data_IF_297304055832
#
_entry.id   IF_297304055832
#
_cell.length_a   1.000
_cell.length_b   1.000
_cell.length_c   1.000
_cell.angle_alpha   90.00
_cell.angle_beta   90.00
_cell.angle_gamma   90.00
#
_symmetry.space_group_name_H-M   'P 1'
#
loop_
_entity.id
_entity.type
_entity.pdbx_description
1 polymer ?
#
# COMPACT_ATOMS: atom_id res chain seq x y z
N UNK A 1 25.07 -18.32 9.43
CA UNK A 1 23.32 -18.26 9.62
C UNK A 1 22.80 -17.52 8.74
N UNK A 2 23.42 -16.04 8.53
CA UNK A 2 22.66 -15.37 8.09
C UNK A 2 23.58 -15.44 6.90
N UNK A 3 24.38 -15.70 6.01
CA UNK A 3 24.88 -15.70 4.91
C UNK A 3 24.14 -17.02 3.95
N UNK A 4 23.80 -17.68 4.86
CA UNK A 4 23.56 -19.41 4.46
C UNK A 4 22.47 -18.58 3.64
N UNK A 5 21.17 -18.04 4.88
CA UNK A 5 20.17 -17.50 4.15
C UNK A 5 19.74 -16.86 3.38
N UNK A 6 21.04 -15.47 3.37
CA UNK A 6 21.08 -14.57 1.63
C UNK A 6 21.30 -15.67 0.69
N UNK A 7 21.76 -16.57 1.35
CA UNK A 7 21.76 -17.36 -0.50
C UNK A 7 21.13 -18.03 -0.91
N UNK A 8 20.47 -18.94 0.72
CA UNK A 8 19.03 -19.65 -0.06
C UNK A 8 18.36 -18.63 -0.77
N UNK A 9 17.76 -17.31 -0.12
CA UNK A 9 16.88 -16.33 -0.42
C UNK A 9 17.51 -16.20 -1.64
N UNK A 10 18.52 -16.04 -2.44
CA UNK A 10 18.94 -15.30 -3.91
C UNK A 10 18.44 -16.65 -4.76
N UNK A 11 19.05 -17.87 -4.16
CA UNK A 11 18.50 -19.08 -5.50
C UNK A 11 17.19 -18.95 -5.47
N UNK A 12 15.75 -18.17 -4.54
CA UNK A 12 14.85 -18.54 -5.26
C UNK A 12 14.22 -17.30 -5.58
N UNK A 13 14.88 -16.25 -5.89
CA UNK A 13 14.73 -15.33 -6.40
C UNK A 13 14.17 -15.52 -8.03
N UNK A 14 12.83 -15.02 -8.41
CA UNK A 14 12.19 -15.42 -9.62
C UNK A 14 12.32 -13.73 -10.25
N UNK A 15 12.69 -14.07 -11.55
CA UNK A 15 12.58 -12.57 -12.02
C UNK A 15 11.84 -12.63 -13.75
N UNK A 16 11.00 -14.27 -13.97
CA UNK A 16 10.43 -14.57 -14.67
C UNK A 16 9.01 -13.74 -14.84
N UNK A 17 8.16 -13.12 -13.49
CA UNK A 17 7.16 -13.53 -13.56
C UNK A 17 6.90 -11.44 -13.46
N UNK A 18 5.82 -10.98 -14.11
CA UNK A 18 5.17 -9.61 -14.21
C UNK A 18 3.88 -9.22 -13.26
N UNK A 19 4.52 -8.24 -12.24
CA UNK A 19 3.50 -7.85 -11.08
C UNK A 19 2.83 -6.61 -11.52
N UNK A 20 1.94 -6.55 -11.40
CA UNK A 20 1.43 -5.07 -11.88
C UNK A 20 0.64 -4.79 -10.33
N UNK A 21 1.04 -3.91 -9.54
CA UNK A 21 0.34 -2.86 -8.20
C UNK A 21 -0.16 -1.75 -8.88
N UNK A 22 -2.04 -1.73 -8.43
CA UNK A 22 -3.20 -0.29 -8.84
C UNK A 22 -3.08 -0.30 -7.53
N UNK A 23 -3.62 0.93 -7.39
CA UNK A 23 -3.68 1.64 -6.14
C UNK A 23 -4.28 3.07 -6.36
N UNK A 24 -5.71 3.01 -6.30
CA UNK A 24 -6.87 4.04 -6.82
C UNK A 24 -6.24 5.51 -5.82
N UNK A 25 -6.02 6.39 -6.31
CA UNK A 25 -5.59 7.86 -6.07
C UNK A 25 -6.28 8.61 -5.18
N UNK A 26 -6.17 8.46 -4.02
CA UNK A 26 -7.06 9.36 -2.91
C UNK A 26 -8.59 8.83 -2.86
N UNK A 27 -8.78 7.43 -2.69
CA UNK A 27 -9.79 6.64 -3.18
C UNK A 27 -11.19 7.08 -3.02
N UNK A 28 -11.59 7.42 -1.31
CA UNK A 28 -12.35 7.76 -1.36
C UNK A 28 -12.90 8.96 -0.76
N UNK A 29 -12.18 9.99 -1.03
CA UNK A 29 -11.62 11.46 -1.33
C UNK A 29 -12.31 11.23 -2.66
N UNK A 30 -12.02 10.50 -4.03
CA UNK A 30 -11.79 10.85 -5.11
C UNK A 30 -13.47 10.44 -5.41
N UNK A 31 -14.05 9.22 -4.87
CA UNK A 31 -15.33 9.28 -5.16
C UNK A 31 -16.01 10.21 -4.55
N UNK A 32 -15.98 10.72 -3.41
CA UNK A 32 -17.04 12.09 -3.24
C UNK A 32 -17.22 12.95 -3.64
N UNK A 33 -15.64 13.91 -4.66
CA UNK A 33 -15.43 14.78 -5.06
C UNK A 33 -15.87 14.21 -6.82
N UNK A 34 -16.64 12.70 -7.20
CA UNK A 34 -16.81 12.90 -8.60
C UNK A 34 -18.62 12.68 -8.38
N UNK A 35 -19.25 12.50 -6.68
CA UNK A 35 -20.41 12.98 -6.47
C UNK A 35 -20.77 14.16 -5.46
N UNK A 36 -19.79 15.08 -5.88
CA UNK A 36 -20.24 16.64 -5.21
C UNK A 36 -19.46 17.48 -5.76
N UNK A 37 -19.35 18.46 -7.31
CA UNK A 37 -18.21 18.83 -7.86
C UNK A 37 -17.70 19.84 -6.85
N UNK A 38 -18.51 20.13 -6.00
CA UNK A 38 -18.11 21.72 -5.16
C UNK A 38 -16.96 21.39 -4.56
N UNK A 39 -16.54 20.20 -4.12
CA UNK A 39 -15.32 19.58 -3.42
C UNK A 39 -13.96 19.78 -4.34
N UNK A 40 -14.21 19.76 -5.49
CA UNK A 40 -12.88 19.72 -6.53
C UNK A 40 -12.23 21.23 -6.44
N UNK A 41 -11.13 20.70 -5.92
CA UNK A 41 -10.08 21.38 -5.73
C UNK A 41 -9.79 22.23 -4.50
N UNK A 42 -10.59 21.82 -3.55
CA UNK A 42 -10.71 22.35 -1.87
C UNK A 42 -10.20 21.21 -1.23
N UNK A 43 -9.50 21.75 -0.22
CA UNK A 43 -8.77 20.28 0.94
C UNK A 43 -10.08 19.72 1.77
N UNK A 44 -10.18 18.29 1.80
CA UNK A 44 -10.83 17.69 2.02
C UNK A 44 -10.86 16.46 2.28
N UNK A 45 -11.49 15.88 3.60
CA UNK A 45 -11.09 14.36 4.14
C UNK A 45 -12.29 13.61 4.30
N UNK A 46 -12.19 12.36 3.71
CA UNK A 46 -13.19 11.60 4.66
C UNK A 46 -13.52 10.96 5.96
N UNK A 47 -13.84 11.25 6.86
CA UNK A 47 -13.93 11.04 8.01
C UNK A 47 -14.54 11.75 8.76
N UNK A 48 -14.00 12.31 10.32
CA UNK A 48 -14.81 13.29 10.98
C UNK A 48 -13.58 13.13 12.36
N UNK A 49 -13.94 14.36 13.32
CA UNK A 49 -12.79 14.69 14.01
C UNK A 49 -12.43 13.62 14.82
N UNK A 50 -12.46 12.53 14.80
CA UNK A 50 -12.14 11.57 15.82
C UNK A 50 -10.50 10.91 14.74
N UNK A 51 -11.35 10.54 13.61
CA UNK A 51 -9.83 10.06 12.60
C UNK A 51 -10.46 10.60 10.84
N UNK A 52 -9.49 10.62 10.42
CA UNK A 52 -9.10 10.80 9.01
C UNK A 52 -9.43 9.23 8.03
N UNK A 53 -10.06 9.02 7.38
CA UNK A 53 -9.95 7.72 6.62
C UNK A 53 -8.89 8.00 5.42
N UNK A 54 -9.55 8.79 4.92
CA UNK A 54 -8.64 9.33 3.42
C UNK A 54 -8.59 10.64 3.61
N UNK A 55 -7.75 11.64 2.80
CA UNK A 55 -7.71 12.81 2.69
C UNK A 55 -6.87 12.63 0.98
N UNK A 56 -8.05 14.20 0.89
CA UNK A 56 -7.50 14.15 -0.72
C UNK A 56 -6.10 15.10 -1.01
N UNK A 57 -5.40 15.03 -2.46
CA UNK A 57 -3.79 15.65 -2.20
C UNK A 57 -3.91 16.98 -2.22
N UNK A 58 -5.02 18.15 -2.06
CA UNK A 58 -4.80 19.25 -1.66
C UNK A 58 -4.74 19.23 -0.16
N UNK A 59 -5.58 18.70 0.79
CA UNK A 59 -5.60 18.72 1.88
C UNK A 59 -3.82 18.02 2.25
N UNK A 60 -3.71 16.84 1.40
CA UNK A 60 -2.12 16.70 1.97
C UNK A 60 -1.58 17.39 1.92
N UNK A 61 -1.00 18.62 0.93
CA UNK A 61 -0.09 19.45 0.74
C UNK A 61 0.15 20.37 1.91
N UNK A 62 -1.21 20.49 2.76
CA UNK A 62 -0.89 20.87 4.57
C UNK A 62 -0.29 19.61 5.67
N UNK A 63 -0.04 18.97 5.40
CA UNK A 63 0.52 17.57 5.64
C UNK A 63 -0.51 16.74 6.70
N UNK A 64 -1.96 16.88 5.93
CA UNK A 64 -3.06 16.00 6.52
C UNK A 64 -2.86 14.47 6.11
N UNK A 65 -2.87 13.75 6.81
CA UNK A 65 -3.14 12.26 6.42
C UNK A 65 -4.18 11.32 6.84
N UNK A 66 -4.33 10.40 6.21
CA UNK A 66 -4.72 9.39 6.70
C UNK A 66 -4.51 8.35 8.04
N UNK A 67 -5.51 7.91 8.88
CA UNK A 67 -5.05 7.54 10.21
C UNK A 67 -4.85 8.81 10.83
N UNK A 68 -4.89 10.21 10.75
CA UNK A 68 -4.57 11.38 11.67
C UNK A 68 -6.11 11.43 12.52
N UNK A 69 -5.84 12.17 14.24
CA UNK A 69 -6.99 12.70 14.23
C UNK A 69 -7.43 13.56 13.36
N UNK A 70 -9.28 13.96 13.26
CA UNK A 70 -9.47 15.08 12.66
C UNK A 70 -9.43 16.51 13.02
N UNK A 71 -9.29 16.56 14.13
CA UNK A 71 -8.64 17.79 15.01
C UNK A 71 -7.35 18.58 14.80
N UNK A 72 -6.74 17.45 14.24
CA UNK A 72 -5.38 17.59 14.41
C UNK A 72 -5.31 18.07 12.81
N UNK A 73 -5.56 17.39 12.00
CA UNK A 73 -5.97 17.67 10.55
C UNK A 73 -6.50 19.49 10.15
N UNK A 74 -7.77 19.59 11.17
CA UNK A 74 -7.99 20.49 11.00
C UNK A 74 -7.25 22.02 11.89
N UNK A 75 -6.43 21.66 12.54
CA UNK A 75 -5.36 22.30 13.20
C UNK A 75 -4.65 22.70 12.02
N UNK A 76 -3.92 21.87 11.18
CA UNK A 76 -3.17 21.83 9.87
C UNK A 76 -3.32 22.18 8.59
N UNK A 77 -4.84 22.35 8.55
CA UNK A 77 -6.03 22.76 7.46
C UNK A 77 -6.89 23.61 7.96
N UNK A 78 -7.17 24.51 8.56
CA UNK A 78 -8.38 25.34 8.91
C UNK A 78 -9.66 25.24 7.83
N UNK A 79 -9.41 25.47 6.88
CA UNK A 79 -10.45 25.25 5.47
C UNK A 79 -10.94 23.54 5.49
N UNK A 80 -9.96 22.62 6.51
CA UNK A 80 -10.74 21.14 5.84
C UNK A 80 -11.82 20.52 6.04
N UNK A 81 -12.68 20.37 4.77
CA UNK A 81 -13.72 19.75 4.91
C UNK A 81 -14.07 18.27 5.00
N UNK A 82 -14.45 18.04 5.92
CA UNK A 82 -15.01 16.79 6.41
C UNK A 82 -16.25 16.00 5.37
N UNK A 83 -16.12 15.11 5.43
CA UNK A 83 -17.17 14.28 4.69
C UNK A 83 -17.33 12.81 5.05
N UNK A 84 -18.59 12.98 5.80
CA UNK A 84 -19.02 11.28 6.10
C UNK A 84 -18.53 9.71 5.40
N UNK A 85 -18.16 9.36 5.94
CA UNK A 85 -17.95 7.49 4.49
C UNK A 85 -18.88 7.30 4.54
N UNK A 86 -19.35 7.14 3.01
CA UNK A 86 -20.32 6.10 2.35
C UNK A 86 -19.52 4.68 2.00
N UNK A 87 -19.17 3.64 2.63
CA UNK A 87 -18.96 2.60 2.21
C UNK A 87 -19.52 1.70 0.96
N UNK A 88 -20.89 2.06 0.96
CA UNK A 88 -21.49 1.58 -0.31
C UNK A 88 -21.42 2.17 -1.87
N UNK A 89 -20.87 3.63 -1.72
CA UNK A 89 -20.47 3.74 -2.79
C UNK A 89 -18.38 3.09 -2.91
N UNK A 90 -18.34 3.04 -2.41
CA UNK A 90 -16.98 2.95 -2.12
C UNK A 90 -16.92 1.46 -3.20
N UNK A 91 -17.43 0.79 -2.19
CA UNK A 91 -17.97 -0.58 -2.59
C UNK A 91 -17.85 -1.04 -3.89
N UNK A 92 -19.04 0.15 -4.30
CA UNK A 92 -20.05 -0.09 -6.40
C UNK A 92 -18.67 0.17 -6.91
N UNK A 93 -17.86 1.66 -6.62
CA UNK A 93 -16.52 2.24 -7.87
C UNK A 93 -15.58 0.46 -7.28
N UNK A 94 -15.12 0.26 -6.59
CA UNK A 94 -14.05 -1.04 -6.00
C UNK A 94 -14.84 -2.13 -6.77
N UNK A 95 -16.16 -2.32 -6.74
CA UNK A 95 -16.38 -3.49 -7.69
C UNK A 95 -16.21 -3.29 -9.40
N UNK A 96 -16.68 -1.98 -9.85
CA UNK A 96 -16.02 -1.27 -11.12
C UNK A 96 -14.94 -1.36 -11.59
N UNK A 97 -13.89 -1.21 -10.73
CA UNK A 97 -12.62 -1.45 -11.30
C UNK A 97 -11.86 -2.77 -11.13
N UNK A 98 -12.46 -3.81 -10.16
CA UNK A 98 -12.21 -5.07 -9.93
C UNK A 98 -12.33 -5.93 -11.46
N UNK A 99 -13.63 -5.72 -12.46
CA UNK A 99 -14.28 -6.14 -13.20
C UNK A 99 -12.96 -5.86 -14.54
N UNK A 100 -12.37 -4.35 -14.65
CA UNK A 100 -11.45 -4.24 -15.24
C UNK A 100 -10.41 -5.19 -15.16
N UNK A 101 -9.67 -4.97 -13.95
CA UNK A 101 -8.70 -5.91 -13.19
C UNK A 101 -8.63 -7.26 -13.82
N UNK A 102 -9.88 -8.15 -13.53
CA UNK A 102 -10.45 -9.51 -14.46
C UNK A 102 -10.05 -9.59 -15.73
N UNK A 103 -10.09 -8.51 -16.39
CA UNK A 103 -9.43 -9.00 -18.18
C UNK A 103 -8.27 -9.15 -18.12
N UNK A 104 -7.37 -8.67 -17.17
CA UNK A 104 -6.06 -9.29 -17.31
C UNK A 104 -5.68 -10.60 -16.47
N UNK A 105 -6.12 -10.23 -15.53
CA UNK A 105 -5.82 -11.51 -14.42
C UNK A 105 -7.14 -11.91 -13.45
N UNK A 106 -7.53 -13.01 -14.10
CA UNK A 106 -8.88 -13.38 -13.46
C UNK A 106 -8.42 -13.85 -12.38
N UNK A 107 -7.39 -14.24 -11.55
CA UNK A 107 -7.04 -14.59 -10.37
C UNK A 107 -6.29 -13.47 -9.23
N UNK A 108 -6.63 -12.43 -9.62
CA UNK A 108 -6.40 -11.40 -9.27
C UNK A 108 -6.09 -11.20 -7.82
N UNK A 109 -5.29 -10.44 -7.19
CA UNK A 109 -5.41 -10.63 -5.44
C UNK A 109 -6.08 -8.94 -5.31
N UNK A 110 -7.47 -8.62 -4.78
CA UNK A 110 -8.01 -7.40 -3.74
C UNK A 110 -7.01 -7.62 -2.72
N UNK A 111 -6.13 -6.53 -2.24
CA UNK A 111 -5.54 -6.06 -0.81
C UNK A 111 -6.75 -5.31 -0.12
N UNK A 112 -7.28 -4.30 -1.17
CA UNK A 112 -8.30 -3.44 0.12
C UNK A 112 -9.37 -3.18 -1.16
N UNK A 113 -10.24 -2.37 -0.75
CA UNK A 113 -11.28 -1.27 -1.92
C UNK A 113 -10.84 -1.12 -3.05
N UNK A 114 -9.68 -0.80 -2.83
CA UNK A 114 -8.70 0.31 -3.56
C UNK A 114 -7.28 0.22 -4.00
N UNK A 115 -6.86 -1.53 -3.97
CA UNK A 115 -5.88 -1.91 -4.06
C UNK A 115 -5.76 -2.74 -4.56
N UNK A 116 -4.85 -3.63 -5.14
CA UNK A 116 -4.94 -4.94 -6.30
C UNK A 116 -3.66 -5.10 -6.62
N UNK A 117 -3.33 -6.69 -6.94
CA UNK A 117 -2.36 -7.09 -7.34
C UNK A 117 -2.74 -7.88 -8.57
N UNK A 118 -1.84 -8.09 -9.27
CA UNK A 118 -2.01 -8.56 -11.03
C UNK A 118 -0.71 -8.96 -11.40
N UNK A 119 -1.07 -10.27 -11.54
CA UNK A 119 -0.15 -11.10 -12.38
C UNK A 119 -0.19 -10.79 -13.99
N UNK A 120 0.51 -10.08 -14.61
CA UNK A 120 0.57 -9.85 -15.95
C UNK A 120 0.91 -10.44 -16.83
N UNK A 121 1.89 -11.35 -15.84
CA UNK A 121 3.14 -12.00 -17.45
C UNK A 121 2.66 -12.93 -18.51
N UNK A 122 1.18 -13.50 -18.49
CA UNK A 122 0.55 -13.87 -19.36
C UNK A 122 -0.17 -13.17 -20.54
N UNK A 123 -0.87 -12.44 -19.96
CA UNK A 123 -1.11 -11.44 -20.98
C UNK A 123 0.11 -10.28 -21.43
N UNK A 124 0.94 -10.22 -21.07
CA UNK A 124 2.24 -9.81 -21.73
C UNK A 124 2.55 -10.37 -23.09
N UNK A 125 2.84 -11.68 -22.23
CA UNK A 125 3.38 -12.57 -23.64
C UNK A 125 2.60 -13.13 -24.70
N UNK A 126 1.08 -13.61 -24.58
CA UNK A 126 0.37 -13.41 -25.41
C UNK A 126 0.21 -12.25 -26.37
N UNK A 127 0.18 -10.74 -25.96
CA UNK A 127 0.22 -10.17 -26.77
C UNK A 127 1.23 -9.37 -27.37
N UNK A 128 2.73 -9.77 -26.46
CA UNK A 128 4.41 -9.29 -27.30
C UNK A 128 3.53 -7.88 -26.31
N UNK A 129 3.53 -7.36 -25.65
CA UNK A 129 3.99 -5.74 -24.98
C UNK A 129 4.38 -6.07 -23.89
N UNK A 130 4.79 -4.87 -23.42
CA UNK A 130 5.67 -5.06 -21.66
C UNK A 130 4.49 -4.57 -20.94
N UNK A 131 4.94 -4.71 -19.47
CA UNK A 131 4.29 -4.82 -18.60
C UNK A 131 3.96 -3.19 -18.72
N UNK A 132 4.66 -2.10 -18.90
CA UNK A 132 4.19 -0.55 -18.81
C UNK A 132 3.41 -0.15 -19.64
N UNK A 133 3.14 -1.07 -20.77
CA UNK A 133 1.99 -0.85 -21.79
C UNK A 133 0.86 -1.39 -21.29
N UNK A 134 1.00 -2.40 -20.62
CA UNK A 134 -0.88 -3.23 -19.64
C UNK A 134 -1.07 -2.55 -18.93
N UNK A 135 0.14 -1.27 -17.67
CA UNK A 135 -0.34 -0.64 -16.46
C UNK A 135 -0.88 0.60 -17.15
N UNK A 136 -0.48 0.83 -18.41
CA UNK A 136 -0.95 2.40 -18.78
C UNK A 136 -2.53 2.16 -19.45
N UNK A 137 -2.80 1.16 -19.91
CA UNK A 137 -4.00 0.28 -20.33
C UNK A 137 -5.00 -0.11 -18.90
N UNK A 138 -4.46 -0.41 -18.23
CA UNK A 138 -5.28 -0.40 -16.85
C UNK A 138 -5.69 0.75 -16.23
N UNK A 139 -4.87 1.52 -16.34
CA UNK A 139 -5.26 3.06 -15.92
C UNK A 139 -6.25 3.48 -16.57
N UNK A 140 -6.04 3.76 -18.05
CA UNK A 140 -6.98 4.27 -18.86
C UNK A 140 -8.42 3.75 -19.06
N UNK A 141 -8.58 2.25 -18.86
CA UNK A 141 -9.45 1.67 -18.64
C UNK A 141 -10.64 1.80 -17.39
N UNK A 142 -9.68 1.71 -16.52
CA UNK A 142 -9.85 2.26 -14.54
C UNK A 142 -10.71 4.00 -15.07
N UNK A 143 -10.02 4.46 -15.18
CA UNK A 143 -10.59 5.79 -15.66
C UNK A 143 -11.65 6.06 -16.80
N UNK A 144 -11.83 5.37 -17.87
CA UNK A 144 -12.65 5.26 -18.89
C UNK A 144 -14.21 4.82 -17.94
N UNK A 145 -14.10 3.69 -17.32
CA UNK A 145 -15.51 3.23 -16.57
C UNK A 145 -15.66 3.86 -15.38
N UNK A 146 -14.95 4.45 -14.65
CA UNK A 146 -15.03 4.84 -13.18
C UNK A 146 -14.75 6.52 -13.20
N UNK A 147 -14.07 7.31 -14.27
CA UNK A 147 -13.86 8.44 -13.71
C UNK A 147 -12.64 8.96 -12.71
N UNK A 148 -12.32 8.06 -12.01
CA UNK A 148 -11.25 7.58 -10.94
C UNK A 148 -9.78 7.56 -11.63
N UNK A 149 -8.66 7.78 -11.23
CA UNK A 149 -7.54 8.17 -11.21
C UNK A 149 -7.03 6.67 -10.73
N UNK A 150 -6.04 5.99 -11.33
CA UNK A 150 -5.39 5.25 -10.26
C UNK A 150 -3.61 5.62 -10.51
N UNK A 151 -2.80 5.20 -9.77
CA UNK A 151 -1.25 4.57 -9.59
C UNK A 151 -1.17 3.63 -10.11
N UNK A 152 0.12 3.20 -10.84
CA UNK A 152 0.72 1.97 -11.19
C UNK A 152 2.07 1.22 -10.81
N UNK A 153 2.44 0.53 -10.31
CA UNK A 153 3.66 -0.06 -10.10
C UNK A 153 3.88 -1.33 -10.72
N UNK A 154 4.99 -1.96 -11.86
CA UNK A 154 5.38 -2.84 -12.74
C UNK A 154 6.61 -3.05 -11.84
N UNK A 155 6.86 -4.71 -11.74
CA UNK A 155 8.15 -5.22 -11.32
C UNK A 155 7.76 -6.79 -11.00
N UNK A 156 9.10 -7.59 -10.77
CA UNK A 156 9.06 -9.01 -11.05
C UNK A 156 8.69 -9.33 -9.67
N UNK A 157 8.30 -8.59 -8.67
CA UNK A 157 7.51 -9.34 -7.62
C UNK A 157 6.13 -8.46 -6.69
N UNK A 158 5.69 -8.70 -5.97
CA UNK A 158 4.44 -8.02 -5.32
C UNK A 158 5.40 -6.66 -4.23
N UNK A 159 6.20 -7.26 -3.73
CA UNK A 159 6.65 -5.96 -2.67
C UNK A 159 7.16 -4.96 -3.84
N UNK A 160 7.80 -5.05 -4.39
CA UNK A 160 8.58 -4.22 -5.41
C UNK A 160 7.36 -3.67 -6.31
N UNK A 161 6.54 -4.01 -6.96
CA UNK A 161 5.07 -3.35 -7.67
C UNK A 161 4.36 -2.96 -6.69
N UNK A 162 4.44 -2.77 -5.41
CA UNK A 162 3.75 -1.98 -4.29
C UNK A 162 4.54 -0.75 -3.91
N UNK A 163 6.00 -1.00 -3.76
CA UNK A 163 6.54 0.29 -4.22
C UNK A 163 6.52 0.86 -4.86
N UNK A 164 6.63 0.47 -6.14
CA UNK A 164 7.13 1.43 -8.01
C UNK A 164 5.72 2.17 -7.78
N UNK A 165 4.58 1.71 -7.33
CA UNK A 165 2.62 2.34 -7.31
C UNK A 165 2.61 3.52 -6.56
N UNK A 166 3.89 3.57 -5.97
CA UNK A 166 4.03 5.08 -4.82
C UNK A 166 4.86 6.32 -5.24
N UNK A 167 5.99 5.42 -6.45
CA UNK A 167 6.43 6.65 -6.70
C UNK A 167 6.49 8.08 -7.02
N UNK A 168 5.14 7.49 -8.36
CA UNK A 168 4.94 8.73 -9.46
C UNK A 168 3.40 8.80 -8.70
N UNK A 169 3.05 8.79 -7.84
CA UNK A 169 1.54 9.49 -7.42
C UNK A 169 1.57 10.71 -7.33
N UNK A 170 0.10 11.60 -7.66
CA UNK A 170 -1.36 10.53 -7.92
C UNK A 170 -1.32 10.54 -9.70
N UNK A 171 -1.85 9.42 -10.45
CA UNK A 171 -1.97 9.58 -11.57
C UNK A 171 -0.97 9.15 -12.81
N UNK A 172 0.01 8.42 -11.90
CA UNK A 172 0.95 7.96 -12.38
C UNK A 172 1.47 6.20 -12.63
N UNK A 173 2.82 5.78 -13.25
CA UNK A 173 3.18 4.50 -13.21
C UNK A 173 5.00 4.52 -13.13
N UNK A 174 5.04 3.63 -12.50
CA UNK A 174 6.27 3.22 -12.33
C UNK A 174 6.74 1.94 -12.73
N UNK A 175 7.93 1.68 -13.32
CA UNK A 175 8.50 0.37 -14.31
C UNK A 175 9.79 -0.28 -13.87
N UNK A 176 9.70 -0.83 -12.79
CA UNK A 176 11.05 -1.75 -11.91
C UNK A 176 11.49 -2.64 -13.10
N UNK A 177 12.36 -2.68 -14.13
CA UNK A 177 12.65 -4.06 -14.95
C UNK A 177 13.23 -5.29 -14.33
N UNK A 178 12.29 -6.51 -15.05
CA UNK A 178 12.96 -7.82 -14.31
C UNK A 178 14.49 -8.21 -14.47
N UNK A 179 15.44 -7.02 -14.10
CA UNK A 179 16.79 -7.21 -14.70
C UNK A 179 17.44 -7.23 -12.88
N UNK A 180 18.06 -8.19 -12.47
CA UNK A 180 18.96 -8.30 -11.13
C UNK A 180 19.59 -7.24 -10.86
N UNK A 181 20.50 -6.69 -11.86
CA UNK A 181 21.26 -5.59 -11.29
C UNK A 181 20.45 -3.83 -11.24
N UNK A 182 19.45 -4.39 -11.82
CA UNK A 182 18.31 -3.11 -12.16
C UNK A 182 17.30 -3.21 -10.80
N UNK A 183 16.99 -4.46 -9.90
CA UNK A 183 16.55 -4.81 -9.05
C UNK A 183 17.24 -4.53 -7.76
N UNK A 184 18.42 -4.97 -7.82
CA UNK A 184 19.67 -4.73 -6.81
C UNK A 184 19.85 -3.29 -6.25
N UNK A 185 19.90 -2.70 -7.62
CA UNK A 185 20.39 -1.12 -7.70
C UNK A 185 19.29 -0.22 -6.69
N UNK A 186 18.34 -0.87 -7.31
CA UNK A 186 16.57 0.29 -6.85
C UNK A 186 16.65 -0.15 -5.55
N UNK A 187 16.55 -1.66 -5.23
CA UNK A 187 16.18 -1.59 -3.73
C UNK A 187 17.14 -1.35 -1.94
N UNK A 188 19.18 -1.01 -3.03
CA UNK A 188 19.68 -0.77 -2.30
C UNK A 188 19.41 0.60 -1.56
N UNK A 189 19.15 1.18 -2.40
CA UNK A 189 19.21 3.07 -2.05
C UNK A 189 17.07 3.36 -1.36
N UNK A 190 16.48 2.19 -1.16
CA UNK A 190 15.05 2.41 -0.56
C UNK A 190 15.24 2.50 1.12
N UNK A 191 14.91 3.61 1.11
CA UNK A 191 14.73 4.43 3.08
C UNK A 191 13.74 2.61 3.32
N UNK A 192 14.07 2.20 4.40
CA UNK A 192 13.32 0.98 4.94
C UNK A 192 12.16 1.22 5.21
N UNK A 193 11.89 2.65 5.30
CA UNK A 193 10.14 2.82 6.01
C UNK A 193 9.47 2.74 4.67
N UNK A 194 9.81 2.89 3.22
CA UNK A 194 8.95 2.54 2.07
C UNK A 194 8.57 0.63 2.09
N UNK A 195 8.74 0.02 3.00
CA UNK A 195 9.02 -1.31 2.95
C UNK A 195 7.69 -1.26 3.45
N UNK A 196 6.61 -2.13 3.14
CA UNK A 196 5.00 -2.66 3.58
C UNK A 196 5.99 -3.23 4.47
N UNK A 197 5.31 -3.20 5.85
CA UNK A 197 5.22 -4.15 6.72
C UNK A 197 6.54 -3.35 7.78
N UNK A 198 7.12 -2.68 7.67
CA UNK A 198 8.03 -1.74 8.20
C UNK A 198 7.60 -0.63 8.25
N UNK A 199 6.73 -0.49 10.05
CA UNK A 199 6.11 0.68 10.67
C UNK A 199 7.20 1.44 11.04
N UNK A 200 6.11 3.01 11.74
CA UNK A 200 7.02 3.41 12.71
C UNK A 200 8.21 3.24 13.51
N UNK A 201 7.64 2.09 14.60
CA UNK A 201 7.85 1.30 15.53
C UNK A 201 9.41 0.56 15.03
N UNK A 202 9.14 0.02 14.04
CA UNK A 202 10.46 -1.23 13.37
C UNK A 202 11.21 0.00 13.11
N UNK A 203 10.96 1.09 12.16
CA UNK A 203 11.88 1.87 11.42
C UNK A 203 12.80 2.61 12.85
N UNK A 204 12.09 2.95 13.88
CA UNK A 204 12.70 3.43 15.08
C UNK A 204 13.70 2.51 15.60
N UNK A 205 13.34 1.59 15.56
CA UNK A 205 14.51 0.69 16.22
C UNK A 205 15.30 0.35 15.81
N UNK A 206 14.96 -0.07 14.07
CA UNK A 206 16.14 -0.46 12.96
C UNK A 206 17.07 0.67 12.78
N UNK A 207 16.79 2.19 12.82
CA UNK A 207 17.09 3.40 12.22
C UNK A 207 18.20 3.69 13.78
N UNK A 208 17.54 3.73 14.90
CA UNK A 208 17.83 4.53 16.29
C UNK A 208 19.11 3.80 17.10
N UNK A 209 18.72 2.21 16.76
CA UNK A 209 19.72 1.02 17.68
C UNK A 209 20.66 0.95 16.51
N UNK A 210 20.64 0.67 15.76
CA UNK A 210 21.07 -0.78 14.86
C UNK A 210 21.62 0.40 13.35
N UNK A 211 20.93 1.52 13.18
CA UNK A 211 21.96 2.75 12.07
C UNK A 211 21.45 2.24 11.09
N UNK A 212 20.27 1.33 10.94
CA UNK A 212 19.97 0.76 9.84
C UNK A 212 18.88 2.03 8.99
N UNK A 213 19.25 2.63 7.61
CA UNK A 213 18.06 3.73 7.20
C UNK A 213 17.83 3.00 5.79
N UNK A 214 18.49 1.94 5.39
CA UNK A 214 18.18 1.76 3.69
C UNK A 214 18.43 0.14 3.56
N UNK A 215 17.44 -0.59 2.51
CA UNK A 215 18.06 -1.73 2.52
C UNK A 215 19.09 -2.35 2.27
N UNK A 216 20.39 -1.81 1.48
CA UNK A 216 21.21 -2.01 1.56
C UNK A 216 22.05 -2.41 2.87
N UNK A 217 21.99 -1.96 3.99
CA UNK A 217 22.47 -1.70 4.91
C UNK A 217 21.77 -2.73 6.12
N UNK A 218 20.63 -3.29 6.02
CA UNK A 218 19.99 -4.62 6.21
C UNK A 218 20.83 -5.65 5.81
N UNK A 219 21.07 -6.06 4.87
CA UNK A 219 21.91 -7.40 4.24
C UNK A 219 23.24 -7.36 4.86
N UNK A 220 23.65 -5.89 5.47
CA UNK A 220 25.12 -5.66 5.25
C UNK A 220 24.91 -5.65 7.04
N UNK A 221 23.59 -5.78 7.58
CA UNK A 221 23.69 -6.25 9.06
C UNK A 221 22.87 -7.53 9.33
N UNK A 222 22.79 -8.35 8.80
CA UNK A 222 22.65 -9.84 8.65
C UNK A 222 22.15 -10.79 9.83
N UNK A 223 23.63 -10.36 10.19
CA UNK A 223 23.86 -11.44 11.67
C UNK A 223 23.72 -10.75 12.95
N UNK A 224 23.57 -9.45 13.00
CA UNK A 224 23.11 -8.78 14.05
C UNK A 224 21.84 -9.07 14.32
N UNK A 225 20.96 -9.05 12.78
CA UNK A 225 19.40 -8.87 13.03
C UNK A 225 19.21 -10.63 13.59
N UNK A 226 19.62 -11.27 13.26
CA UNK A 226 19.31 -12.98 13.71
C UNK A 226 19.61 -12.55 15.18
N UNK A 227 20.67 -11.90 16.07
CA UNK A 227 21.07 -12.31 17.46
C UNK A 227 19.98 -11.53 17.98
N UNK A 228 19.43 -10.25 17.11
CA UNK A 228 18.45 -9.29 18.09
C UNK A 228 16.84 -9.35 17.97
N UNK A 229 16.61 -10.23 17.10
CA UNK A 229 15.27 -10.11 16.30
C UNK A 229 14.65 -12.01 16.42
N UNK A 230 13.42 -11.93 16.30
CA UNK A 230 13.08 -13.54 16.49
C UNK A 230 13.66 -14.08 14.79
N UNK A 231 14.01 -15.44 14.51
CA UNK A 231 13.88 -16.02 13.36
C UNK A 231 13.21 -15.29 11.83
N UNK A 232 11.89 -15.23 12.21
CA UNK A 232 10.72 -14.68 11.53
C UNK A 232 11.47 -13.34 10.79
N UNK A 233 11.03 -12.73 12.28
CA UNK A 233 11.45 -11.18 11.60
C UNK A 233 12.56 -10.95 10.97
N UNK A 234 13.97 -11.54 11.21
CA UNK A 234 15.05 -11.58 10.64
C UNK A 234 14.88 -12.01 9.45
N UNK A 235 13.95 -13.27 8.69
CA UNK A 235 14.63 -13.60 7.87
C UNK A 235 13.30 -13.06 6.56
N UNK A 236 12.24 -11.75 7.52
CA UNK A 236 11.40 -10.99 6.76
C UNK A 236 12.83 -9.81 6.60
N UNK A 237 12.81 -9.16 7.46
CA UNK A 237 13.92 -8.17 6.67
C UNK A 237 14.94 -8.56 5.81
N UNK A 238 16.12 -9.37 5.90
CA UNK A 238 16.79 -9.73 4.70
C UNK A 238 15.91 -10.21 3.48
N UNK A 239 14.72 -10.91 3.29
CA UNK A 239 14.47 -11.17 2.20
C UNK A 239 13.96 -9.78 1.76
N UNK A 240 13.28 -8.68 2.25
CA UNK A 240 12.80 -7.49 1.79
C UNK A 240 14.05 -6.54 1.43
N UNK A 241 15.18 -6.98 2.20
CA UNK A 241 16.26 -5.94 2.09
C UNK A 241 17.40 -6.57 0.95
N UNK A 242 17.14 -7.70 -0.24
CA UNK A 242 17.31 -8.40 -1.19
C UNK A 242 15.99 -8.16 -2.26
N UNK A 243 15.22 -7.21 -1.79
CA UNK A 243 13.87 -7.48 -2.88
C UNK A 243 13.65 -8.35 -3.61
N UNK A 244 13.52 -9.72 -2.50
CA UNK A 244 12.67 -10.95 -3.03
C UNK A 244 11.24 -10.74 -2.91
N UNK A 245 11.04 -10.45 -1.65
CA UNK A 245 9.72 -10.34 -1.50
C UNK A 245 9.32 -11.32 -0.53
N UNK A 246 8.09 -11.41 0.22
CA UNK A 246 7.35 -12.53 1.10
C UNK A 246 7.26 -13.43 0.08
N UNK A 247 7.67 -14.74 0.67
CA UNK A 247 6.70 -15.69 0.41
C UNK A 247 5.76 -16.61 0.39
N UNK A 248 4.84 -15.28 0.87
CA UNK A 248 3.89 -15.72 1.40
C UNK A 248 2.58 -15.90 0.23
N UNK A 249 2.54 -16.80 -0.49
CA UNK A 249 1.56 -17.20 -0.86
C UNK A 249 0.27 -16.90 -0.85
N UNK A 250 -0.47 -16.10 -1.44
CA UNK A 250 -2.22 -15.48 -1.01
C UNK A 250 -3.05 -17.06 -0.86
N UNK A 251 -2.39 -17.56 -0.09
CA UNK A 251 -3.93 -18.71 0.54
C UNK A 251 -4.77 -17.71 1.29
N UNK A 252 -6.20 -17.64 0.71
CA UNK A 252 -7.19 -17.28 1.45
C UNK A 252 -6.95 -17.55 2.76
N UNK A 253 -6.34 -17.58 3.54
CA UNK A 253 -6.04 -17.46 5.04
C UNK A 253 -7.64 -17.36 5.46
N UNK A 254 -8.32 -18.15 6.61
CA UNK A 254 -9.91 -18.58 6.96
C UNK A 254 -9.42 -17.06 8.21
N UNK A 255 -10.46 -16.68 8.23
CA UNK A 255 -10.24 -15.57 9.39
C UNK A 255 -10.46 -15.91 11.00
N UNK A 256 -9.12 -15.82 11.78
CA UNK A 256 -9.14 -16.13 12.74
C UNK A 256 -9.53 -15.50 14.13
N UNK A 257 -9.91 -13.84 13.77
CA UNK A 257 -10.55 -13.14 14.60
C UNK A 257 -11.70 -12.15 14.00
N UNK A 258 -12.53 -11.70 15.01
CA UNK A 258 -13.64 -10.56 14.70
C UNK A 258 -12.92 -9.36 15.89
N UNK A 259 -12.89 -8.32 14.87
CA UNK A 259 -12.23 -7.39 16.48
C UNK A 259 -13.58 -6.38 15.89
N UNK A 260 -13.85 -5.30 16.73
CA UNK A 260 -14.47 -3.95 16.65
C UNK A 260 -14.16 -2.96 17.47
N UNK A 261 -13.84 -1.75 17.22
CA UNK A 261 -12.87 -0.62 18.01
C UNK A 261 -13.33 0.62 17.60
N UNK A 262 -13.92 1.22 18.55
CA UNK A 262 -15.05 2.63 18.58
C UNK A 262 -13.71 3.74 19.04
N UNK A 263 -13.50 4.83 18.84
CA UNK A 263 -12.82 6.06 19.16
C UNK A 263 -14.42 6.68 19.97
N UNK A 264 -14.08 7.37 21.17
CA UNK A 264 -14.83 8.03 21.75
C UNK A 264 -13.98 8.95 22.59
N UNK A 265 -15.07 10.16 23.55
CA UNK A 265 -14.29 10.64 24.29
C UNK A 265 -14.22 9.92 25.41
N UNK A 266 -13.43 10.89 26.55
CA UNK A 266 -13.33 10.55 27.69
C UNK A 266 -14.30 10.41 28.75
N UNK A 267 -14.73 9.14 29.43
CA UNK A 267 -16.13 9.57 30.00
C UNK A 267 -15.71 8.54 31.19
N UNK A 268 -16.41 9.10 32.34
CA UNK A 268 -16.29 8.92 33.78
C UNK A 268 -17.41 8.05 34.33
N UNK A 269 -18.46 7.77 33.00
CA UNK A 269 -19.48 7.27 33.55
C UNK A 269 -19.67 6.30 32.81
N UNK A 270 -20.04 5.10 34.09
CA UNK A 270 -19.84 4.12 33.77
C UNK A 270 -20.97 3.20 32.75
N UNK A 271 -21.96 3.17 32.82
CA UNK A 271 -23.22 3.45 31.88
C UNK A 271 -22.99 3.87 30.32
N UNK A 272 -22.09 4.46 29.99
CA UNK A 272 -21.97 5.20 28.93
C UNK A 272 -20.76 4.14 28.03
N UNK A 273 -20.01 3.40 29.10
CA UNK A 273 -19.07 2.52 28.73
C UNK A 273 -19.56 1.18 28.21
N UNK A 274 -20.69 1.19 29.20
CA UNK A 274 -21.73 -0.44 28.52
C UNK A 274 -22.49 -0.01 27.55
N UNK A 275 -22.75 0.78 27.17
CA UNK A 275 -23.84 1.47 26.13
C UNK A 275 -22.63 1.56 24.90
N UNK A 276 -21.45 1.25 25.15
CA UNK A 276 -20.79 1.43 23.87
C UNK A 276 -19.91 0.34 23.67
N UNK A 277 -20.18 -0.99 24.30
CA UNK A 277 -19.31 -2.16 24.80
C UNK A 277 -20.66 -3.40 24.22
N UNK A 278 -21.92 -2.77 23.84
CA UNK A 278 -22.80 -3.64 24.12
C UNK A 278 -24.02 -3.38 22.75
N UNK A 279 -22.98 -2.83 21.43
CA UNK A 279 -23.58 -2.46 20.16
C UNK A 279 -22.48 -3.23 19.05
#
# INVERSE_FOLDING_TARGET
>A
MADRKIYELEAMRDLSRIWLHVDMDAFYASVETLSNESLKGKPMAVGGMSMISTANYEARKYGVRAAMPGFIGKKLCPELIFVPPDFKKYTYYSDLTRKVFQEYDFDFVAASLDEAYLDITDVCNERGVSGGQIAEEVRGRVFEDTGLTCSAGVAPNRLLAKICSDINKPNGKFVLTNDQLAVVTFVSSLPIRKISGIGKVTESILKDALGIKTCDQIINKAALLYALFSPCSADFFISVGLGIGGMNSLETRTRKSISHERTFSPTNYEASLFKYLGK
#
